data_IF_495777843254
#
_entry.id   IF_495777843254
#
_cell.length_a   1.000
_cell.length_b   1.000
_cell.length_c   1.000
_cell.angle_alpha   90.00
_cell.angle_beta   90.00
_cell.angle_gamma   90.00
#
_symmetry.space_group_name_H-M   'P 1'
#
loop_
_entity.id
_entity.type
_entity.pdbx_description
1 polymer ?
#
# COMPACT_ATOMS: atom_id res chain seq x y z
N UNK A 1 30.10 8.39 -11.45
CA UNK A 1 29.53 7.15 -12.10
C UNK A 1 28.65 6.39 -12.00
N UNK A 2 27.26 6.50 -12.00
CA UNK A 2 26.30 5.21 -11.13
C UNK A 2 26.26 4.39 -12.44
N UNK A 3 26.42 3.30 -11.82
CA UNK A 3 26.43 2.10 -13.09
C UNK A 3 25.69 1.51 -13.68
N UNK A 4 25.05 1.46 -14.70
CA UNK A 4 24.17 0.67 -15.81
C UNK A 4 23.42 -0.31 -15.37
N UNK A 5 23.74 -0.86 -13.60
CA UNK A 5 23.36 -1.69 -13.13
C UNK A 5 22.30 -1.30 -12.26
N UNK A 6 23.15 -0.22 -11.37
CA UNK A 6 22.12 0.75 -10.67
C UNK A 6 20.28 1.05 -11.30
N UNK A 7 20.68 1.65 -12.41
CA UNK A 7 19.21 2.21 -13.33
C UNK A 7 18.28 0.86 -13.60
N UNK A 8 19.04 -0.03 -14.15
CA UNK A 8 18.07 -1.22 -14.33
C UNK A 8 17.23 -1.83 -12.96
N UNK A 9 18.11 -1.67 -11.76
CA UNK A 9 17.46 -1.53 -10.34
C UNK A 9 16.48 -0.58 -9.86
N UNK A 10 16.20 0.40 -10.62
CA UNK A 10 15.59 1.61 -10.21
C UNK A 10 14.30 1.78 -11.44
N UNK A 11 14.84 0.83 -12.58
CA UNK A 11 13.40 0.42 -13.61
C UNK A 11 12.60 -0.10 -12.93
N UNK A 12 13.11 -1.34 -12.30
CA UNK A 12 11.90 -2.55 -12.06
C UNK A 12 11.22 -2.62 -10.95
N UNK A 13 11.57 -1.15 -10.37
CA UNK A 13 10.68 -1.12 -8.74
C UNK A 13 9.66 -0.36 -9.17
N UNK A 14 9.66 0.31 -10.72
CA UNK A 14 8.54 1.24 -11.08
C UNK A 14 7.40 0.61 -11.46
N UNK A 15 8.09 -0.42 -12.42
CA UNK A 15 6.85 -1.36 -12.92
C UNK A 15 6.24 -2.08 -12.02
N UNK A 16 6.89 -2.81 -11.23
CA UNK A 16 5.38 -3.36 -9.58
C UNK A 16 5.49 -2.77 -9.20
N UNK A 17 5.44 -1.08 -9.10
CA UNK A 17 3.98 -0.35 -8.63
C UNK A 17 3.45 0.05 -9.28
N UNK A 18 3.60 -0.38 -11.04
CA UNK A 18 2.21 -0.02 -11.75
C UNK A 18 1.86 -1.33 -11.98
N UNK A 19 1.66 -2.65 -11.72
CA UNK A 19 1.27 -3.78 -11.69
C UNK A 19 0.34 -3.85 -10.75
N UNK A 20 0.82 -3.05 -9.36
CA UNK A 20 -0.03 -3.05 -8.02
C UNK A 20 -1.56 -1.98 -7.71
N UNK A 21 -1.22 -0.91 -8.77
CA UNK A 21 -2.27 -0.31 -9.20
C UNK A 21 -3.45 -1.12 -10.07
N UNK A 22 -2.94 -1.94 -11.08
CA UNK A 22 -4.12 -2.34 -12.02
C UNK A 22 -4.73 -3.78 -11.41
N UNK A 23 -3.87 -4.23 -10.29
CA UNK A 23 -4.60 -5.53 -9.67
C UNK A 23 -5.10 -4.13 -8.01
N UNK A 24 -6.55 -4.06 -7.99
CA UNK A 24 -7.09 -3.68 -6.99
C UNK A 24 -7.20 -3.79 -5.57
N UNK A 25 -5.66 -4.70 -5.52
CA UNK A 25 -5.14 -5.14 -4.06
C UNK A 25 -4.19 -4.06 -3.51
N UNK A 26 -4.10 -3.78 -2.00
CA UNK A 26 -4.03 -2.51 -1.44
C UNK A 26 -2.59 -2.76 -1.07
N UNK A 27 -1.32 -2.37 -1.19
CA UNK A 27 -0.20 -2.64 -0.50
C UNK A 27 0.01 -2.05 0.87
N UNK A 28 0.14 -2.94 1.43
CA UNK A 28 0.39 -2.79 3.29
C UNK A 28 1.88 -1.93 3.70
N UNK A 29 2.43 -2.19 2.98
CA UNK A 29 3.82 -1.80 2.59
C UNK A 29 4.00 0.07 2.66
N UNK A 30 3.26 0.30 1.53
CA UNK A 30 2.94 1.84 1.13
C UNK A 30 1.75 2.06 2.20
N UNK A 31 0.79 1.91 2.85
CA UNK A 31 -0.07 2.12 3.51
C UNK A 31 0.95 2.20 5.19
N UNK A 32 1.82 1.63 5.28
CA UNK A 32 2.52 1.62 6.70
C UNK A 32 3.49 2.81 6.75
N UNK A 33 3.94 2.77 5.58
CA UNK A 33 4.81 4.04 4.96
C UNK A 33 4.16 5.58 5.10
N UNK A 34 3.14 5.26 4.73
CA UNK A 34 2.57 6.55 4.88
C UNK A 34 1.73 7.19 6.37
N UNK A 35 1.30 6.28 7.12
CA UNK A 35 0.77 6.12 8.43
C UNK A 35 2.26 6.51 9.30
N UNK A 36 3.51 6.33 8.75
CA UNK A 36 4.48 6.59 9.85
C UNK A 36 4.91 8.17 9.24
N UNK A 37 4.79 8.43 8.33
CA UNK A 37 5.30 9.49 7.31
C UNK A 37 4.26 10.93 7.79
N UNK A 38 2.78 10.79 7.96
CA UNK A 38 1.16 11.63 8.09
C UNK A 38 0.62 10.81 9.16
N UNK A 39 1.04 10.39 10.43
CA UNK A 39 0.35 9.71 11.63
C UNK A 39 1.25 8.81 12.24
N UNK A 40 2.39 9.56 12.73
CA UNK A 40 3.87 9.18 13.36
C UNK A 40 2.70 8.48 15.09
N UNK A 41 1.79 9.15 15.51
CA UNK A 41 0.99 8.99 16.78
C UNK A 41 0.36 7.37 16.62
N UNK A 42 -0.24 7.18 15.36
CA UNK A 42 -0.85 6.25 15.03
C UNK A 42 -0.01 4.32 14.91
N UNK A 43 -0.17 3.47 15.61
CA UNK A 43 0.75 2.34 15.17
C UNK A 43 -0.68 1.92 14.00
N UNK A 44 0.43 1.40 12.84
CA UNK A 44 -0.54 0.60 11.88
C UNK A 44 -0.84 -0.92 12.17
N UNK A 45 -1.74 -1.37 12.33
CA UNK A 45 -2.35 -2.93 12.42
C UNK A 45 -1.66 -3.25 11.74
N UNK A 46 -2.04 -4.95 11.85
CA UNK A 46 -1.13 -5.96 11.40
C UNK A 46 -1.75 -6.21 10.17
N UNK A 47 -0.61 -6.80 9.27
CA UNK A 47 -1.38 -7.11 7.47
C UNK A 47 -2.44 -7.63 7.59
N UNK A 48 -2.89 -8.86 7.98
CA UNK A 48 -4.14 -9.20 8.14
C UNK A 48 -5.21 -8.54 8.60
N UNK A 49 -4.97 -7.89 10.09
CA UNK A 49 -6.25 -6.54 10.38
C UNK A 49 -6.42 -5.50 9.05
N UNK A 50 -5.13 -5.07 8.41
CA UNK A 50 -5.56 -4.29 7.14
C UNK A 50 -6.08 -4.91 6.36
N UNK A 51 -6.07 -5.82 5.79
CA UNK A 51 -6.74 -6.81 4.33
C UNK A 51 -7.91 -6.99 5.31
N UNK A 52 -8.14 -7.29 6.33
CA UNK A 52 -9.68 -7.41 6.89
C UNK A 52 -10.75 -6.59 7.28
N UNK A 53 -10.19 -5.34 7.70
CA UNK A 53 -10.58 -3.80 7.63
C UNK A 53 -11.01 -3.09 5.83
N UNK A 54 -10.07 -3.51 5.21
CA UNK A 54 -10.02 -3.81 3.52
C UNK A 54 -11.58 -3.81 2.47
N UNK A 55 -11.25 -5.27 3.43
CA UNK A 55 -11.78 -6.49 2.65
C UNK A 55 -13.61 -5.70 3.32
N UNK A 56 -13.66 -5.88 4.09
CA UNK A 56 -14.85 -5.55 5.17
C UNK A 56 -15.63 -3.99 4.37
N UNK A 57 -14.43 -2.92 4.46
CA UNK A 57 -14.77 -1.62 3.65
C UNK A 57 -14.95 -1.91 2.33
N UNK A 58 -14.75 -3.14 1.85
CA UNK A 58 -14.62 -2.71 0.13
C UNK A 58 -16.00 -3.83 -0.52
N UNK A 59 -16.94 -5.10 0.81
CA UNK A 59 -17.44 -5.65 0.20
C UNK A 59 -18.39 -6.24 1.40
N UNK A 60 -18.05 -5.53 2.55
CA UNK A 60 -19.03 -5.91 4.01
C UNK A 60 -20.20 -5.01 4.59
N UNK A 61 -21.18 -5.89 4.24
CA UNK A 61 -22.55 -5.00 4.80
C UNK A 61 -22.56 -3.76 5.48
N UNK A 62 -21.85 -2.90 6.02
CA UNK A 62 -21.40 -1.83 6.34
C UNK A 62 -20.61 -0.98 5.62
N UNK A 63 -20.60 -0.86 4.14
CA UNK A 63 -20.10 0.28 3.66
C UNK A 63 -20.55 1.66 4.14
N UNK A 64 -20.61 1.89 5.17
CA UNK A 64 -20.66 3.23 5.82
C UNK A 64 -19.91 3.99 4.92
N UNK A 65 -20.40 4.41 3.95
CA UNK A 65 -20.12 5.84 3.23
C UNK A 65 -19.76 6.94 4.25
N UNK A 66 -18.30 6.72 5.05
CA UNK A 66 -18.20 8.24 5.70
C UNK A 66 -18.49 9.82 4.85
N UNK A 67 -19.04 10.41 4.89
CA UNK A 67 -19.68 11.43 4.27
C UNK A 67 -18.19 12.37 3.89
#
# INVERSE_FOLDING_TARGET
MKTLIQKIRQGAGVISKIGKGVSNLPDYESYVAHIKQHHPEVAPPTEAEFFTDFLDKKYGASAKRCC
#
